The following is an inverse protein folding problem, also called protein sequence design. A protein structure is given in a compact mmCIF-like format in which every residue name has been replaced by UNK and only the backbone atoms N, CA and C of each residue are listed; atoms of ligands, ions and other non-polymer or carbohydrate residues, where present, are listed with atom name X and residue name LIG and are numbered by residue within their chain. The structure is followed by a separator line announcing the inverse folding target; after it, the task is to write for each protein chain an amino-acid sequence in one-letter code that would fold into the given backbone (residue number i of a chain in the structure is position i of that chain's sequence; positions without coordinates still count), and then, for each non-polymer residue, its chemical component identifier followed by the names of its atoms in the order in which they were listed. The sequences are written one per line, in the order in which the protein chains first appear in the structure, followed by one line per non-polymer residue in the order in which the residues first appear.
data_IF_984333869679
#
_entry.id   IF_984333869679
#
_cell.length_a   1.000
_cell.length_b   1.000
_cell.length_c   1.000
_cell.angle_alpha   90.00
_cell.angle_beta   90.00
_cell.angle_gamma   90.00
#
_symmetry.space_group_name_H-M   'P 1'
#
loop_
_entity.id
_entity.type
_entity.pdbx_description
1 polymer ?
#
# COMPACT_ATOMS: atom_id res chain seq x y z
N UNK A 1 6.11 -10.58 0.47
CA UNK A 1 5.69 -10.02 2.03
C UNK A 1 6.12 -10.68 3.15
N UNK A 2 6.94 -10.08 4.04
CA UNK A 2 7.26 -10.39 5.31
C UNK A 2 6.12 -11.00 6.03
N UNK A 3 6.06 -12.23 6.76
CA UNK A 3 4.45 -12.07 7.66
C UNK A 3 4.74 -10.85 8.76
N UNK A 4 3.17 -10.28 8.80
CA UNK A 4 3.51 -8.91 10.19
C UNK A 4 3.75 -9.43 11.52
N UNK A 5 4.62 -9.16 12.26
CA UNK A 5 4.65 -9.35 13.72
C UNK A 5 2.91 -8.64 14.03
N UNK A 6 2.20 -9.39 14.04
CA UNK A 6 1.02 -9.36 14.02
C UNK A 6 0.80 -8.53 15.87
N UNK A 7 1.50 -8.78 17.23
CA UNK A 7 1.78 -8.29 18.53
C UNK A 7 2.10 -6.90 18.60
N UNK A 8 2.52 -6.50 17.20
CA UNK A 8 3.08 -5.06 17.36
C UNK A 8 1.80 -4.29 16.48
N UNK A 9 2.18 -5.07 14.81
CA UNK A 9 0.84 -4.15 14.29
C UNK A 9 -0.15 -3.96 14.77
N UNK A 10 -1.19 -4.43 15.24
CA UNK A 10 -2.49 -4.52 15.53
C UNK A 10 -2.26 -3.77 16.56
N UNK A 11 -1.62 -3.95 18.17
CA UNK A 11 -1.87 -2.18 18.95
C UNK A 11 -1.39 -1.27 18.38
N UNK A 12 -0.55 -1.01 17.73
CA UNK A 12 0.16 -0.04 16.51
C UNK A 12 -0.85 1.02 16.02
N UNK A 13 -1.93 -0.17 15.01
CA UNK A 13 -3.14 0.37 14.54
C UNK A 13 -3.76 1.12 15.40
N UNK A 14 -4.65 0.32 16.62
CA UNK A 14 -5.22 0.87 17.60
C UNK A 14 -4.95 2.00 18.06
N UNK A 15 -3.51 2.17 18.61
CA UNK A 15 -3.16 3.35 19.28
C UNK A 15 -2.96 4.21 18.40
N UNK A 16 -2.87 4.50 16.90
CA UNK A 16 -2.72 5.33 15.95
C UNK A 16 -3.99 5.86 15.96
N UNK A 17 -5.05 5.12 15.77
CA UNK A 17 -6.49 6.02 15.77
C UNK A 17 -6.98 6.56 17.17
N UNK A 18 -6.44 5.83 17.96
CA UNK A 18 -6.94 6.89 19.46
C UNK A 18 -6.38 7.83 19.74
N UNK A 19 -4.53 8.23 19.02
CA UNK A 19 -3.95 9.58 19.40
C UNK A 19 -3.11 9.49 18.37
N UNK A 20 -3.76 10.04 17.11
CA UNK A 20 -2.87 10.26 15.38
C UNK A 20 -1.92 10.92 15.63
N UNK A 21 -1.89 12.51 16.16
CA UNK A 21 -1.02 13.31 16.72
C UNK A 21 0.34 13.09 17.24
N UNK A 22 -0.03 11.68 18.09
CA UNK A 22 1.57 11.15 18.50
C UNK A 22 2.39 10.90 17.58
N UNK A 23 2.20 10.53 16.42
CA UNK A 23 3.02 9.81 15.31
C UNK A 23 3.67 10.73 14.62
N UNK A 24 4.62 10.92 14.08
CA UNK A 24 5.17 11.77 13.18
C UNK A 24 5.48 10.87 11.86
N UNK A 25 3.88 11.29 10.86
CA UNK A 25 3.71 10.00 10.30
C UNK A 25 4.72 10.83 8.68
N UNK A 26 5.70 11.43 8.53
CA UNK A 26 6.10 12.48 7.38
C UNK A 26 6.99 11.67 7.70
N UNK A 27 7.53 11.13 9.01
CA UNK A 27 8.67 9.97 8.85
C UNK A 27 8.48 8.49 8.88
N UNK A 28 7.42 8.60 8.58
CA UNK A 28 6.97 6.68 8.48
C UNK A 28 6.73 6.15 9.76
N UNK A 29 6.33 6.72 10.45
CA UNK A 29 6.08 6.23 11.95
C UNK A 29 4.23 6.09 12.45
N UNK A 30 3.72 5.31 12.98
CA UNK A 30 4.77 4.14 14.12
C UNK A 30 4.81 3.15 12.26
N UNK A 31 6.39 2.72 12.66
CA UNK A 31 6.71 1.54 11.72
C UNK A 31 6.43 0.41 11.45
N UNK A 32 5.73 -0.35 11.78
CA UNK A 32 4.68 -1.12 11.95
C UNK A 32 3.78 -1.06 10.79
N UNK A 33 2.48 -0.06 10.54
CA UNK A 33 1.83 0.41 9.63
C UNK A 33 2.53 0.56 8.63
N UNK A 34 3.94 1.33 8.52
CA UNK A 34 4.21 1.71 7.23
C UNK A 34 5.00 0.54 6.34
N UNK A 35 5.39 -0.69 7.19
CA UNK A 35 6.13 -1.79 7.02
C UNK A 35 4.96 -2.76 6.29
N UNK A 36 4.01 -3.05 6.77
CA UNK A 36 2.83 -3.70 6.61
C UNK A 36 1.88 -2.77 5.60
N UNK A 37 2.06 -2.20 5.07
CA UNK A 37 0.76 -1.46 4.74
C UNK A 37 0.18 -2.14 4.06
N UNK A 38 0.36 -3.28 3.01
CA UNK A 38 -0.47 -3.80 2.52
C UNK A 38 -1.44 -5.11 3.42
N UNK A 39 -0.75 -5.24 4.59
CA UNK A 39 -2.00 -5.91 5.41
C UNK A 39 -3.02 -4.83 6.11
N UNK A 40 -2.50 -3.91 6.39
CA UNK A 40 -3.29 -2.92 6.71
C UNK A 40 -4.87 -2.24 5.80
N UNK A 41 -4.49 -2.16 4.35
CA UNK A 41 -5.17 -2.17 3.12
C UNK A 41 -5.99 -3.30 3.28
N UNK A 42 -5.44 -4.43 3.74
CA UNK A 42 -6.26 -5.73 3.29
C UNK A 42 -7.49 -5.55 4.73
N UNK A 43 -6.68 -5.79 5.92
CA UNK A 43 -7.45 -4.82 6.78
C UNK A 43 -8.78 -3.95 6.87
N UNK A 44 -8.26 -2.96 5.79
CA UNK A 44 -9.49 -1.46 5.87
C UNK A 44 -10.63 -2.13 4.61
N UNK A 45 -10.13 -3.27 3.90
CA UNK A 45 -10.53 -3.98 2.79
C UNK A 45 -11.76 -4.78 3.71
N UNK A 46 -11.71 -5.50 4.69
CA UNK A 46 -12.36 -6.83 5.20
C UNK A 46 -11.94 -7.42 4.46
N UNK A 47 -10.81 -7.92 3.92
CA UNK A 47 -10.17 -8.87 3.11
C UNK A 47 -9.26 -10.36 4.38
N UNK A 48 -9.27 -11.44 4.09
CA UNK A 48 -8.79 -12.11 4.61
C UNK A 48 -6.99 -11.89 4.84
N UNK A 49 -6.14 -12.28 5.60
CA UNK A 49 -4.84 -11.63 6.07
C UNK A 49 -4.21 -12.80 6.18
N UNK A 50 -3.29 -13.35 5.92
CA UNK A 50 -2.81 -14.15 5.98
C UNK A 50 -2.10 -14.27 7.85
N UNK A 51 -1.97 -15.37 8.51
CA UNK A 51 -1.83 -15.60 10.24
C UNK A 51 -2.95 -14.81 11.27
N UNK A 52 -3.67 -14.09 10.40
CA UNK A 52 -5.01 -13.63 11.18
C UNK A 52 -5.90 -14.85 11.16
N UNK A 53 -7.36 -14.98 12.23
CA UNK A 53 -8.22 -15.69 11.88
C UNK A 53 -9.04 -14.22 11.24
N UNK A 54 -10.58 -14.81 10.34
CA UNK A 54 -11.16 -14.37 10.46
C UNK A 54 -12.12 -13.52 11.04
N UNK A 55 -12.21 -13.96 12.26
CA UNK A 55 -13.16 -13.46 13.07
C UNK A 55 -12.23 -11.94 13.31
N UNK A 56 -10.83 -12.42 13.51
CA UNK A 56 -10.06 -10.65 14.18
C UNK A 56 -10.12 -9.95 13.02
N UNK A 57 -9.82 -10.48 11.84
CA UNK A 57 -10.18 -9.50 10.19
C UNK A 57 -11.03 -8.60 10.23
N UNK A 58 -12.86 -9.31 10.56
CA UNK A 58 -13.90 -9.03 10.87
C UNK A 58 -14.15 -8.22 11.94
N UNK A 59 -13.46 -7.97 12.85
CA UNK A 59 -13.20 -7.46 13.97
C UNK A 59 -13.48 -5.80 13.24
N UNK A 60 -14.83 -5.06 14.54
CA UNK A 60 -15.11 -3.79 14.04
C UNK A 60 -13.95 -2.76 14.05
N UNK A 61 -13.53 -3.06 15.83
CA UNK A 61 -12.25 -1.90 15.74
C UNK A 61 -11.17 -1.76 15.35
N UNK A 62 -10.34 -3.11 14.44
CA UNK A 62 -9.63 -3.36 14.02
C UNK A 62 -9.99 -2.59 12.26
N UNK A 63 -10.94 -3.03 11.92
CA UNK A 63 -11.42 -2.82 10.44
C UNK A 63 -11.59 -1.17 10.77
N UNK A 64 -11.95 -0.63 11.62
CA UNK A 64 -11.95 1.08 11.61
C UNK A 64 -10.83 1.52 11.93
N UNK A 65 -9.79 1.04 12.68
CA UNK A 65 -8.60 1.57 12.79
C UNK A 65 -7.82 1.97 11.50
N UNK A 66 -8.20 0.80 10.73
CA UNK A 66 -7.57 0.45 9.40
C UNK A 66 -7.68 1.38 8.55
N UNK A 67 -9.17 1.81 8.56
CA UNK A 67 -9.54 2.77 7.45
C UNK A 67 -9.80 4.01 7.99
N UNK A 68 -9.56 4.21 9.11
CA UNK A 68 -8.72 5.56 9.83
C UNK A 68 -7.57 6.29 9.23
N UNK A 69 -6.42 4.85 9.24
CA UNK A 69 -4.96 5.21 8.72
C UNK A 69 -4.76 5.06 7.61
N UNK A 70 -5.46 4.83 6.44
CA UNK A 70 -5.57 4.52 5.32
C UNK A 70 -6.64 6.09 4.76
N UNK A 71 -7.19 6.67 5.14
CA UNK A 71 -8.17 8.02 4.84
C UNK A 71 -7.06 9.12 5.64
N UNK A 72 -6.55 9.19 7.11
CA UNK A 72 -5.99 10.01 7.41
C UNK A 72 -4.13 10.11 7.21
N UNK A 73 -3.79 9.20 6.51
CA UNK A 73 -2.20 8.92 6.11
C UNK A 73 -2.24 8.84 4.54
N UNK A 74 -2.47 7.63 4.09
CA UNK A 74 -2.62 7.45 2.70
C UNK A 74 -3.48 8.64 1.69
N UNK A 75 -4.24 8.57 2.30
CA UNK A 75 -5.61 9.59 1.13
C UNK A 75 -5.43 11.00 1.93
N UNK A 76 -4.48 11.66 2.64
CA UNK A 76 -4.27 13.02 2.81
C UNK A 76 -4.37 13.91 2.38
N UNK A 77 -4.75 15.16 2.27
CA UNK A 77 -4.43 16.14 0.86
C UNK A 77 -2.74 15.68 0.74
N UNK A 78 -2.42 16.17 -0.43
CA UNK A 78 -1.14 16.45 -0.61
C UNK A 78 -0.26 15.43 -0.32
N UNK A 79 -0.71 14.15 -0.30
CA UNK A 79 0.36 12.82 0.04
C UNK A 79 1.11 12.55 -1.30
N UNK A 80 2.26 12.42 -1.43
CA UNK A 80 2.72 11.72 -2.42
C UNK A 80 2.45 10.65 -3.15
N UNK A 81 2.91 10.02 -4.74
CA UNK A 81 2.48 8.99 -5.01
C UNK A 81 2.66 7.61 -4.16
N UNK A 82 3.88 8.11 -3.65
CA UNK A 82 4.29 6.54 -2.95
C UNK A 82 3.52 6.52 -1.72
N UNK A 83 3.66 7.28 -1.21
CA UNK A 83 2.79 7.06 0.66
C UNK A 83 1.30 6.84 0.07
N UNK A 84 0.39 6.99 -1.15
CA UNK A 84 -0.81 7.18 -1.59
C UNK A 84 -0.83 5.73 -1.54
N UNK A 85 -0.34 4.99 -2.85
CA UNK A 85 -0.01 3.72 -2.64
C UNK A 85 0.79 2.85 -1.57
N UNK A 86 1.04 3.42 -0.60
CA UNK A 86 1.49 2.57 0.84
C UNK A 86 3.33 2.48 0.08
N UNK A 87 3.73 2.62 -0.36
CA UNK A 87 5.43 1.83 -1.28
C UNK A 87 6.88 2.76 -1.08
N UNK A 88 7.85 2.50 -0.68
CA UNK A 88 8.84 2.79 -0.72
C UNK A 88 9.54 2.96 -2.16
N UNK A 89 10.16 4.23 -2.22
CA UNK A 89 11.08 3.83 -3.32
C UNK A 89 12.07 2.78 -3.71
N UNK A 90 12.34 2.26 -4.90
CA UNK A 90 12.87 0.59 -5.06
C UNK A 90 11.72 0.00 -5.39
N UNK A 91 10.53 0.32 -5.30
CA UNK A 91 8.93 -0.79 -4.92
C UNK A 91 9.35 -2.16 -5.90
N UNK A 92 8.57 -3.30 -6.17
CA UNK A 92 8.78 -4.00 -7.09
C UNK A 92 7.17 -3.80 -7.98
N UNK A 93 7.34 -3.80 -9.09
CA UNK A 93 6.06 -4.14 -9.85
C UNK A 93 5.01 -4.61 -9.55
N UNK A 94 5.24 -5.51 -9.30
CA UNK A 94 4.16 -6.35 -8.52
C UNK A 94 3.68 -5.74 -7.48
N UNK A 95 4.09 -5.29 -6.55
CA UNK A 95 3.77 -4.53 -5.46
C UNK A 95 2.88 -3.33 -6.10
N UNK A 96 3.46 -2.51 -6.65
CA UNK A 96 2.52 -1.25 -7.75
C UNK A 96 1.02 -2.23 -7.94
N UNK A 97 0.97 -3.11 -8.60
CA UNK A 97 -0.35 -3.38 -9.07
C UNK A 97 -0.90 -4.42 -8.04
N UNK A 98 -0.48 -4.83 -6.67
CA UNK A 98 -1.17 -5.01 -5.72
C UNK A 98 -1.79 -3.99 -4.94
N UNK A 99 -1.29 -3.33 -4.42
CA UNK A 99 -1.54 -1.86 -3.36
C UNK A 99 -2.45 -1.55 -4.65
N UNK A 100 -2.49 -0.96 -5.82
CA UNK A 100 -3.57 0.18 -6.83
C UNK A 100 -4.86 -0.60 -6.29
N UNK A 101 -5.04 -2.16 -6.98
CA UNK A 101 -5.66 -3.04 -7.21
C UNK A 101 -6.85 -2.68 -5.58
N UNK A 102 -6.00 -2.56 -4.39
CA UNK A 102 -6.66 -2.69 -3.19
C UNK A 102 -6.69 -1.59 -3.10
N UNK A 103 -6.54 -0.40 -3.35
CA UNK A 103 -6.97 1.29 -2.99
C UNK A 103 -8.06 1.48 -4.20
N UNK A 104 -7.91 0.91 -5.07
CA UNK A 104 -9.14 1.12 -6.27
C UNK A 104 -10.87 0.39 -5.47
N UNK A 105 -10.03 -0.93 -5.20
CA UNK A 105 -11.29 -1.65 -4.77
C UNK A 105 -11.96 -0.89 -3.16
N UNK A 106 -11.04 -0.13 -2.46
CA UNK A 106 -11.62 1.04 -1.24
C UNK A 106 -11.90 1.48 -1.47
N UNK A 107 -11.56 2.33 -2.63
CA UNK A 107 -11.97 4.08 -2.84
C UNK A 107 -13.08 4.43 -3.96
N UNK A 108 -13.18 3.09 -4.85
CA UNK A 108 -14.39 3.30 -6.27
C UNK A 108 -15.44 3.35 -5.44
N UNK A 109 -16.68 4.09 -6.22
CA UNK A 109 -17.82 4.49 -5.50
C UNK A 109 -18.76 3.27 -5.96
N UNK A 110 -18.35 2.72 -7.08
CA UNK A 110 -19.30 1.38 -7.47
C UNK A 110 -19.14 0.26 -6.21
N UNK A 111 -17.82 0.30 -5.57
CA UNK A 111 -17.55 -0.86 -4.06
C UNK A 111 -18.09 -0.12 -2.77
N UNK A 112 -19.70 -0.95 -2.54
CA UNK A 112 -19.69 -0.88 -0.86
C UNK A 112 -18.85 -1.21 -0.19
N UNK A 113 -18.22 -0.32 0.60
CA UNK A 113 -17.28 -0.94 1.60
C UNK A 113 -17.58 -0.04 2.64
N UNK A 114 -18.52 -1.11 3.53
CA UNK A 114 -18.96 -0.73 5.21
C UNK A 114 -17.42 0.07 5.92
N UNK A 115 -18.03 1.37 6.84
CA UNK A 115 -17.45 1.63 7.61
C UNK A 115 -17.08 3.38 7.14
N UNK A 116 -17.93 4.29 6.44
CA UNK A 116 -18.23 5.43 5.70
C UNK A 116 -17.46 5.46 4.21
N UNK A 117 -17.78 6.80 3.77
CA UNK A 117 -17.26 7.36 2.46
C UNK A 117 -16.01 7.61 2.41
N UNK A 118 -15.05 7.33 1.65
CA UNK A 118 -13.91 7.75 1.07
C UNK A 118 -14.07 9.17 0.78
N UNK A 119 -13.06 9.70 0.58
CA UNK A 119 -12.72 11.16 -0.31
C UNK A 119 -13.45 11.11 -1.17
N UNK A 120 -14.30 11.94 -1.88
CA UNK A 120 -14.49 11.94 -3.79
C UNK A 120 -13.64 11.99 -4.94
N UNK A 121 -12.50 12.53 -4.20
CA UNK A 121 -11.91 12.73 -5.39
C UNK A 121 -10.82 11.22 -4.83
N UNK A 122 -10.88 10.51 -4.46
CA UNK A 122 -10.01 9.55 -3.80
C UNK A 122 -8.98 8.31 -4.96
N UNK A 123 -10.52 7.87 -5.38
CA UNK A 123 -9.76 7.32 -6.74
C UNK A 123 -9.17 7.71 -7.91
N UNK A 124 -9.63 8.69 -8.17
CA UNK A 124 -9.05 9.73 -9.41
C UNK A 124 -7.41 10.02 -8.88
N UNK A 125 -7.16 10.07 -7.56
CA UNK A 125 -5.89 10.69 -7.02
C UNK A 125 -4.90 9.20 -7.26
N UNK A 126 -5.78 7.83 -6.77
CA UNK A 126 -4.90 6.48 -6.55
C UNK A 126 -4.72 6.38 -8.38
N UNK A 127 -5.27 6.50 -9.28
CA UNK A 127 -4.97 6.28 -11.02
C UNK A 127 -3.78 7.13 -11.01
N UNK A 128 -4.31 8.29 -10.59
CA UNK A 128 -2.78 9.71 -11.04
C UNK A 128 -1.38 8.92 -10.71
N UNK A 129 -1.45 8.06 -9.15
CA UNK A 129 -0.30 8.18 -8.62
C UNK A 129 -0.12 6.94 -9.28
N UNK A 130 -0.83 5.95 -9.72
CA UNK A 130 -0.30 4.64 -10.60
C UNK A 130 0.20 4.85 -11.94
N UNK A 131 -0.36 6.02 -12.31
CA UNK A 131 -0.17 5.91 -13.97
C UNK A 131 1.79 7.14 -13.92
N UNK A 132 1.54 7.66 -12.82
CA UNK A 132 3.60 8.56 -12.17
C UNK A 132 3.95 7.78 -12.06
N UNK A 133 3.90 6.73 -11.25
CA UNK A 133 4.65 5.37 -10.48
C UNK A 133 4.69 4.20 -11.55
N UNK A 134 3.67 3.97 -12.14
CA UNK A 134 4.20 3.22 -13.44
C UNK A 134 5.05 3.36 -14.65
N UNK A 135 5.50 4.82 -14.94
CA UNK A 135 6.02 5.48 -15.84
C UNK A 135 7.05 5.52 -15.06
N UNK A 136 7.66 5.61 -13.61
CA UNK A 136 9.07 5.91 -13.28
C UNK A 136 9.58 4.24 -12.66
N UNK A 137 9.01 3.32 -13.14
CA UNK A 137 9.46 1.94 -13.03
C UNK A 137 10.49 1.94 -13.47
N UNK A 138 11.86 1.57 -13.62
CA UNK A 138 13.05 1.76 -14.11
C UNK A 138 12.46 -0.03 -15.16
N UNK A 139 12.99 0.02 -16.50
CA UNK A 139 12.94 -1.19 -16.97
C UNK A 139 13.79 -2.12 -16.56
N UNK A 140 13.83 -2.99 -16.04
CA UNK A 140 14.45 -4.26 -15.68
C UNK A 140 14.83 -5.07 -17.01
N UNK A 141 15.53 -4.64 -17.79
CA UNK A 141 15.73 -5.51 -19.01
C UNK A 141 16.20 -6.46 -18.40
N UNK A 142 15.48 -7.56 -18.57
CA UNK A 142 15.56 -9.15 -18.17
C UNK A 142 16.53 -9.44 -19.32
N UNK A 143 17.79 -9.80 -19.00
CA UNK A 143 18.81 -10.03 -19.61
C UNK A 143 18.39 -10.97 -21.22
N UNK A 144 18.85 -10.39 -22.33
CA UNK A 144 19.33 -11.29 -23.21
C UNK A 144 20.73 -10.34 -23.79
N UNK A 145 21.19 -9.86 -22.95
CA UNK A 145 22.27 -9.37 -24.00
C UNK A 145 23.55 -10.59 -24.52
N UNK A 146 22.73 -11.08 -25.40
CA UNK A 146 23.22 -11.97 -26.48
C UNK A 146 24.93 -11.28 -26.63
N UNK A 147 26.01 -11.12 -26.18
CA UNK A 147 27.44 -10.39 -27.02
C UNK A 147 26.82 -11.27 -27.98
N UNK A 148 27.08 -10.54 -28.77
CA UNK A 148 27.74 -9.86 -30.11
C UNK A 148 28.83 -10.01 -30.48
N UNK A 149 29.73 -11.12 -29.88
CA UNK A 149 31.15 -11.18 -30.47
C UNK A 149 31.44 -10.61 -31.61
N UNK A 150 32.15 -9.37 -32.19
CA UNK A 150 32.70 -8.31 -33.01
C UNK A 150 34.46 -8.71 -32.89
N UNK A 151 34.39 -10.17 -33.54
CA UNK A 151 35.90 -10.44 -33.33
C UNK A 151 36.12 -12.04 -33.87
N UNK A 152 35.65 -11.76 -35.64
CA UNK A 152 35.75 -13.26 -36.15
C UNK A 152 36.01 -12.62 -38.12
N UNK A 153 37.15 -11.81 -37.87
CA UNK A 153 38.01 -11.47 -39.33
C UNK A 153 39.63 -10.68 -38.78
N UNK A 154 40.50 -10.54 -39.87
CA UNK A 154 40.71 -11.67 -41.09
C UNK A 154 42.19 -12.46 -40.78
N UNK A 155 42.03 -13.75 -41.31
CA UNK A 155 43.55 -14.07 -41.97
C UNK A 155 43.25 -15.12 -43.23
#
# INVERSE_FOLDING_TARGET
MTQPNWSRLLPALLDFERSPGRFPVALREPRPLFEHVGSVMLLAAGRPVGGLSAAAVKGLELHRAARFFVRTVMLRPGSDPLTLLGLKAGFEPAQLRAHYRLMIRLTHPDFQVAGGRWPADAATRVNLAYDILSREQPVFMAGTYQLVNPRGGPR
#
